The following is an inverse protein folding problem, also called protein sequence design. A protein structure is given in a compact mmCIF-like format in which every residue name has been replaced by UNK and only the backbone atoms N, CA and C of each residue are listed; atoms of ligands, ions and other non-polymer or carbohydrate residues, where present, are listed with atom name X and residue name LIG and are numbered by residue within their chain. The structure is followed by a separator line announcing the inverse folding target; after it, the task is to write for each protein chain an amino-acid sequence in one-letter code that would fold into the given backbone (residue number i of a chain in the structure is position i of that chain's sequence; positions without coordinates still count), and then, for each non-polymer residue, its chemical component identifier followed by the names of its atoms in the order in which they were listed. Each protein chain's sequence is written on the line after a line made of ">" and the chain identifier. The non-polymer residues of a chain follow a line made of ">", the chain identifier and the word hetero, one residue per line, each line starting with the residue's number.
data_IF_883761258441
#
_entry.id   IF_883761258441
#
_cell.length_a   1.000
_cell.length_b   1.000
_cell.length_c   1.000
_cell.angle_alpha   90.00
_cell.angle_beta   90.00
_cell.angle_gamma   90.00
#
_symmetry.space_group_name_H-M   'P 1'
#
loop_
_entity.id
_entity.type
_entity.pdbx_description
1 polymer ?
#
# COMPACT_ATOMS: atom_id res chain seq x y z
N UNK A 1 29.78 0.87 -27.64
CA UNK A 1 28.31 0.76 -27.79
C UNK A 1 27.71 -0.11 -26.40
N UNK A 2 27.98 0.78 -25.38
CA UNK A 2 27.17 -0.62 -24.41
C UNK A 2 25.85 -0.63 -24.22
N UNK A 3 25.44 -2.32 -24.43
CA UNK A 3 24.46 -2.71 -24.14
C UNK A 3 24.15 -2.98 -22.37
N UNK A 4 23.46 -1.89 -21.46
CA UNK A 4 23.09 -1.84 -20.57
C UNK A 4 21.83 -2.80 -20.64
N UNK A 5 21.85 -4.09 -20.52
CA UNK A 5 20.68 -4.74 -19.92
C UNK A 5 20.21 -4.21 -18.93
N UNK A 6 19.12 -3.70 -18.85
CA UNK A 6 17.89 -3.45 -17.77
C UNK A 6 17.67 -4.61 -17.33
N UNK A 7 17.80 -5.11 -16.16
CA UNK A 7 16.62 -5.98 -15.63
C UNK A 7 14.80 -5.99 -15.82
N UNK A 8 14.91 -7.04 -16.70
CA UNK A 8 12.91 -6.47 -16.56
C UNK A 8 12.23 -7.10 -15.56
N UNK A 9 12.37 -6.13 -14.02
CA UNK A 9 11.48 -6.62 -13.22
C UNK A 9 9.75 -6.78 -13.72
N UNK A 10 9.18 -7.92 -13.93
CA UNK A 10 7.72 -7.96 -14.39
C UNK A 10 7.31 -7.32 -12.96
N UNK A 11 6.05 -6.30 -13.40
CA UNK A 11 5.66 -4.89 -12.76
C UNK A 11 3.86 -5.92 -12.53
N UNK A 12 3.49 -5.67 -11.14
CA UNK A 12 2.18 -5.76 -11.04
C UNK A 12 1.93 -5.15 -9.40
N UNK A 13 0.87 -5.08 -9.02
CA UNK A 13 0.32 -4.50 -7.85
C UNK A 13 -0.56 -4.71 -7.15
N UNK A 14 -0.78 -3.88 -5.88
CA UNK A 14 -1.40 -5.15 -4.97
C UNK A 14 -2.75 -4.69 -4.17
N UNK A 15 -3.63 -5.17 -3.38
CA UNK A 15 -4.88 -4.93 -2.17
C UNK A 15 -4.67 -5.34 -1.19
N UNK A 16 -5.13 -4.14 -0.15
CA UNK A 16 -5.32 -4.32 1.26
C UNK A 16 -6.47 -3.77 1.79
N UNK A 17 -6.89 -4.00 3.25
CA UNK A 17 -7.41 -2.49 3.03
C UNK A 17 -6.77 -1.42 3.95
N UNK A 18 -7.76 -0.13 4.14
CA UNK A 18 -7.38 0.80 4.37
C UNK A 18 -6.66 1.66 3.14
N UNK A 19 -7.60 0.96 2.04
CA UNK A 19 -7.56 1.43 0.48
C UNK A 19 -6.38 1.06 -0.39
N UNK A 20 -5.34 1.81 -0.81
CA UNK A 20 -4.22 1.25 -1.69
C UNK A 20 -2.92 1.25 -0.46
N UNK A 21 -3.15 1.47 0.38
CA UNK A 21 -1.94 1.55 1.44
C UNK A 21 -1.33 -0.09 2.03
N UNK A 22 -0.04 0.16 1.85
CA UNK A 22 0.87 -1.04 2.12
C UNK A 22 1.63 -1.05 3.69
N UNK A 23 1.19 -1.71 4.53
CA UNK A 23 2.24 -1.41 5.65
C UNK A 23 2.85 -2.34 6.11
N UNK A 24 2.89 -3.76 5.43
CA UNK A 24 3.61 -4.84 6.02
C UNK A 24 5.03 -5.06 4.88
N UNK A 25 5.90 -4.40 4.91
CA UNK A 25 7.33 -3.75 4.10
C UNK A 25 8.61 -3.89 4.33
N UNK A 26 8.29 -5.48 5.69
CA UNK A 26 9.51 -6.09 6.74
C UNK A 26 9.33 -7.62 6.87
N UNK A 27 10.18 -8.00 6.93
CA UNK A 27 9.40 -9.93 7.88
C UNK A 27 8.78 -9.65 9.25
N UNK A 28 8.92 -8.79 10.09
CA UNK A 28 8.75 -8.16 11.63
C UNK A 28 7.22 -7.47 11.17
N UNK A 29 7.17 -6.27 10.26
CA UNK A 29 5.99 -5.89 9.72
C UNK A 29 4.75 -6.77 9.76
N UNK A 30 5.41 -8.04 8.67
CA UNK A 30 4.70 -8.72 7.82
C UNK A 30 4.11 -9.43 8.93
N UNK A 31 4.85 -10.03 9.97
CA UNK A 31 4.76 -11.10 10.89
C UNK A 31 3.32 -10.79 12.24
N UNK A 32 4.04 -9.21 12.32
CA UNK A 32 2.91 -8.56 13.22
C UNK A 32 1.75 -7.78 12.82
N UNK A 33 1.68 -7.59 11.68
CA UNK A 33 0.43 -7.12 10.94
C UNK A 33 0.76 -5.42 10.88
N UNK A 34 2.22 -5.06 11.16
CA UNK A 34 2.45 -3.63 11.03
C UNK A 34 1.91 -3.14 12.89
N UNK A 35 1.87 -3.99 13.61
CA UNK A 35 1.89 -3.82 15.25
C UNK A 35 3.31 -3.70 15.85
N UNK A 36 4.38 -2.79 15.03
CA UNK A 36 5.78 -2.81 14.99
C UNK A 36 6.09 -1.41 14.66
N UNK A 37 6.16 -0.57 15.76
CA UNK A 37 6.41 0.64 15.92
C UNK A 37 7.09 1.36 16.96
N UNK A 38 6.93 0.77 18.21
CA UNK A 38 7.71 1.07 19.18
C UNK A 38 8.47 0.12 19.65
N UNK A 39 8.49 -1.37 19.11
CA UNK A 39 9.19 -2.76 19.53
C UNK A 39 10.29 -2.24 17.98
N UNK A 40 10.40 -1.31 17.36
CA UNK A 40 10.46 -1.15 15.87
C UNK A 40 12.46 -1.50 15.97
N UNK A 41 13.03 -2.23 15.78
CA UNK A 41 14.31 -2.77 15.74
C UNK A 41 14.92 -2.85 14.41
N UNK A 42 16.69 -2.75 14.55
CA UNK A 42 17.35 -3.74 13.40
C UNK A 42 17.45 -3.05 12.01
N UNK A 43 17.42 -3.43 10.83
CA UNK A 43 17.34 -2.83 9.69
C UNK A 43 16.05 -2.00 9.73
N UNK A 44 15.19 -2.46 9.78
CA UNK A 44 13.69 -2.10 9.59
C UNK A 44 13.56 -0.60 10.05
N UNK A 45 13.59 -0.75 11.28
CA UNK A 45 13.76 0.14 12.24
C UNK A 45 14.25 1.98 11.57
N UNK A 46 15.12 1.91 9.98
CA UNK A 46 15.33 2.88 9.49
C UNK A 46 13.65 3.58 8.57
N UNK A 47 12.60 2.38 8.82
CA UNK A 47 11.46 2.64 7.76
C UNK A 47 10.32 3.20 8.49
N UNK A 48 10.11 2.40 10.06
CA UNK A 48 8.83 1.92 10.69
C UNK A 48 9.22 3.25 12.02
N UNK A 49 10.35 3.17 12.45
CA UNK A 49 10.62 4.50 13.15
C UNK A 49 11.77 4.39 13.20
N UNK A 50 12.44 5.61 12.55
CA UNK A 50 13.98 6.08 12.74
C UNK A 50 14.33 6.60 14.12
N UNK A 51 13.82 6.80 15.23
CA UNK A 51 13.93 7.26 16.50
C UNK A 51 14.48 5.84 17.02
N UNK A 52 14.23 4.88 17.21
CA UNK A 52 14.53 3.87 17.69
C UNK A 52 15.83 3.17 17.32
N UNK A 53 16.39 3.71 16.22
CA UNK A 53 18.29 3.51 15.75
C UNK A 53 18.50 3.97 16.57
N UNK A 54 18.65 4.90 17.18
CA UNK A 54 19.43 6.34 18.57
C UNK A 54 19.49 5.14 19.52
N UNK A 55 18.87 4.25 19.59
CA UNK A 55 18.58 3.36 21.09
C UNK A 55 19.29 1.68 20.77
N UNK A 56 19.63 1.51 19.70
CA UNK A 56 20.27 0.08 18.79
C UNK A 56 21.58 0.08 19.30
N UNK A 57 22.38 -0.80 20.05
CA UNK A 57 23.45 -1.06 19.93
C UNK A 57 24.51 -0.91 18.79
N UNK A 58 26.24 -0.73 18.93
CA UNK A 58 26.26 -0.19 17.84
C UNK A 58 26.89 -1.26 16.69
N UNK A 59 27.10 -1.25 15.69
CA UNK A 59 27.05 -1.89 14.24
C UNK A 59 26.25 -1.86 13.26
N UNK A 60 26.20 -1.79 12.49
CA UNK A 60 25.16 -1.73 11.13
C UNK A 60 24.44 -3.05 10.99
N UNK A 61 23.26 -2.77 9.82
CA UNK A 61 22.41 -3.56 9.86
C UNK A 61 21.91 -3.69 8.20
N UNK A 62 21.38 -4.39 7.50
CA UNK A 62 21.07 -4.58 6.34
C UNK A 62 19.88 -5.80 6.76
N UNK A 63 18.95 -5.23 5.91
CA UNK A 63 17.65 -6.68 5.70
C UNK A 63 17.46 -6.37 3.97
N UNK A 64 17.08 -7.51 3.92
CA UNK A 64 17.06 -7.52 2.59
C UNK A 64 15.54 -8.53 2.58
N UNK A 65 14.50 -8.33 1.72
CA UNK A 65 12.82 -9.04 2.11
C UNK A 65 12.12 -9.46 0.54
N UNK A 66 11.91 -10.14 0.35
CA UNK A 66 10.82 -10.89 -0.61
C UNK A 66 10.16 -11.19 -0.51
N UNK A 67 8.51 -10.08 -0.41
CA UNK A 67 7.29 -10.43 -0.17
C UNK A 67 6.21 -10.82 -1.45
N UNK A 68 6.02 -12.52 -1.60
CA UNK A 68 5.04 -12.70 -2.53
C UNK A 68 3.87 -12.54 -2.00
N UNK A 69 3.13 -11.92 -3.13
CA UNK A 69 1.82 -11.38 -2.51
C UNK A 69 0.76 -12.16 -3.75
N UNK A 70 -0.48 -12.59 -3.02
CA UNK A 70 -1.63 -13.09 -3.90
C UNK A 70 -2.81 -12.50 -3.49
N UNK A 71 -3.24 -11.77 -4.23
CA UNK A 71 -5.17 -11.15 -4.14
C UNK A 71 -6.21 -12.30 -4.88
N UNK A 72 -7.06 -12.62 -4.41
CA UNK A 72 -8.10 -13.57 -4.85
C UNK A 72 -8.97 -12.64 -5.88
N UNK A 73 -9.56 -13.35 -6.69
CA UNK A 73 -10.67 -13.00 -7.41
C UNK A 73 -11.73 -12.30 -6.28
N UNK A 74 -11.99 -11.24 -7.03
CA UNK A 74 -13.11 -10.66 -6.57
C UNK A 74 -14.56 -10.97 -7.10
N UNK A 75 -15.56 -11.36 -6.04
CA UNK A 75 -16.87 -11.38 -7.39
C UNK A 75 -17.67 -10.89 -6.82
N UNK A 76 -18.13 -10.04 -8.58
CA UNK A 76 -19.43 -9.11 -7.86
C UNK A 76 -20.85 -9.99 -8.53
N UNK A 77 -21.58 -9.68 -7.78
CA UNK A 77 -23.09 -10.38 -8.12
C UNK A 77 -24.28 -8.85 -7.92
N UNK A 78 -25.37 -8.78 -9.41
CA UNK A 78 -25.76 -7.99 -9.08
C UNK A 78 -26.15 -7.06 -10.19
N UNK A 79 -27.20 -5.60 -10.65
CA UNK A 79 -27.17 -5.03 -11.54
C UNK A 79 -26.16 -3.86 -11.53
N UNK A 80 -25.57 -3.30 -12.25
CA UNK A 80 -24.88 -2.19 -12.98
C UNK A 80 -25.75 -1.23 -13.50
N UNK A 81 -25.97 -0.07 -14.08
CA UNK A 81 -26.50 0.54 -14.88
C UNK A 81 -25.19 1.27 -16.32
N UNK A 82 -25.87 0.37 -17.40
CA UNK A 82 -24.70 1.22 -18.79
C UNK A 82 -24.91 2.73 -18.33
N UNK A 83 -24.00 3.56 -18.82
CA UNK A 83 -23.66 4.95 -19.44
C UNK A 83 -25.22 5.57 -19.91
N UNK A 84 -25.64 4.74 -20.65
CA UNK A 84 -27.03 4.64 -21.56
C UNK A 84 -28.99 4.69 -20.48
N UNK A 85 -28.35 4.36 -18.94
CA UNK A 85 -29.36 3.87 -17.52
C UNK A 85 -30.01 2.94 -17.84
N UNK A 86 -29.82 1.48 -19.14
CA UNK A 86 -29.82 0.36 -18.93
C UNK A 86 -29.50 -0.48 -17.91
N UNK A 87 -29.99 -1.42 -17.13
CA UNK A 87 -29.97 -2.45 -16.43
C UNK A 87 -28.87 -3.16 -16.84
N UNK A 88 -27.47 -3.66 -16.58
CA UNK A 88 -26.61 -4.62 -17.17
C UNK A 88 -26.80 -5.64 -15.71
N UNK A 89 -27.37 -6.59 -15.39
CA UNK A 89 -27.25 -7.65 -14.77
C UNK A 89 -26.62 -8.87 -15.44
N UNK A 90 -24.89 -8.69 -15.29
CA UNK A 90 -24.37 -9.77 -14.96
C UNK A 90 -23.33 -10.09 -14.05
N UNK A 91 -23.74 -10.69 -13.42
CA UNK A 91 -22.62 -11.41 -12.56
C UNK A 91 -20.79 -10.89 -12.93
N UNK A 92 -19.86 -10.46 -12.48
CA UNK A 92 -18.40 -10.25 -12.73
C UNK A 92 -17.05 -10.93 -12.22
N UNK A 93 -16.47 -11.60 -12.39
CA UNK A 93 -15.21 -12.21 -11.74
C UNK A 93 -14.34 -10.70 -12.20
N UNK A 94 -13.45 -10.99 -10.87
CA UNK A 94 -11.97 -10.02 -11.15
C UNK A 94 -10.71 -11.17 -11.59
N UNK A 95 -9.93 -11.04 -12.04
CA UNK A 95 -8.65 -11.64 -12.45
C UNK A 95 -7.99 -11.62 -10.81
N UNK A 96 -7.95 -12.76 -10.04
CA UNK A 96 -7.02 -12.83 -8.94
C UNK A 96 -5.76 -12.93 -9.50
N UNK A 97 -4.70 -12.21 -8.75
CA UNK A 97 -3.49 -11.28 -9.36
C UNK A 97 -2.19 -11.65 -7.97
N UNK A 98 -0.93 -11.81 -8.30
CA UNK A 98 -0.21 -12.29 -7.56
C UNK A 98 1.34 -11.71 -8.33
N UNK A 99 2.05 -11.03 -7.05
CA UNK A 99 3.22 -9.82 -7.28
C UNK A 99 4.18 -10.33 -6.34
N UNK A 100 5.30 -9.98 -6.50
CA UNK A 100 6.70 -9.83 -5.94
C UNK A 100 7.13 -8.39 -5.63
N UNK A 101 7.13 -7.96 -4.54
CA UNK A 101 7.27 -6.90 -3.47
C UNK A 101 8.79 -6.91 -3.00
N UNK A 102 10.10 -6.52 -3.08
CA UNK A 102 10.92 -6.51 -2.67
C UNK A 102 11.00 -5.34 -1.41
N UNK A 103 11.80 -5.60 -0.38
CA UNK A 103 12.15 -4.51 0.23
C UNK A 103 13.41 -4.51 0.63
N UNK A 104 14.25 -3.71 1.29
CA UNK A 104 15.17 -3.38 1.71
C UNK A 104 15.75 -2.47 2.94
N UNK A 105 16.17 -2.78 3.76
CA UNK A 105 16.58 -1.36 4.87
C UNK A 105 18.02 -1.66 4.97
N UNK A 106 18.69 -0.33 5.61
CA UNK A 106 19.78 -0.55 6.27
C UNK A 106 20.09 0.65 7.24
N UNK A 107 20.54 0.46 8.19
CA UNK A 107 20.98 1.31 9.65
C UNK A 107 22.52 1.41 9.79
N UNK A 108 23.26 2.89 9.96
CA UNK A 108 24.40 3.04 9.97
C UNK A 108 25.14 2.59 10.88
N UNK A 109 26.92 2.94 11.59
CA UNK A 109 26.93 2.96 12.57
C UNK A 109 26.06 4.27 13.13
N UNK A 110 26.74 4.07 14.48
CA UNK A 110 26.30 5.45 15.41
C UNK A 110 27.59 6.25 15.29
N UNK A 111 27.14 7.92 14.92
CA UNK A 111 27.81 8.81 14.94
C UNK A 111 27.03 9.70 15.99
N UNK A 112 28.20 9.65 17.44
CA UNK A 112 28.08 10.13 18.26
C UNK A 112 26.28 9.96 18.90
N UNK A 113 25.74 10.83 18.83
CA UNK A 113 24.35 10.90 19.19
C UNK A 113 22.96 10.71 17.45
N UNK A 114 23.69 10.55 16.53
CA UNK A 114 23.33 10.76 15.57
C UNK A 114 23.56 9.15 14.82
N UNK A 115 22.32 8.57 14.01
CA UNK A 115 22.03 7.53 13.35
C UNK A 115 21.48 7.38 11.96
N UNK A 116 22.10 7.14 11.08
CA UNK A 116 21.52 7.12 9.72
C UNK A 116 20.94 6.23 9.08
N UNK A 117 19.54 5.94 8.40
CA UNK A 117 18.86 4.95 8.05
C UNK A 117 18.88 5.05 6.22
N UNK A 118 18.39 3.92 5.40
CA UNK A 118 17.68 4.00 4.31
C UNK A 118 16.61 2.77 4.00
N UNK A 119 15.83 3.41 3.93
CA UNK A 119 14.77 1.96 3.27
C UNK A 119 14.50 2.46 1.71
N UNK A 120 14.08 1.03 1.14
CA UNK A 120 13.81 0.88 -0.52
C UNK A 120 11.65 0.11 -0.52
N UNK A 121 11.18 0.14 -0.55
CA UNK A 121 9.58 -0.29 -0.06
C UNK A 121 8.62 -0.06 -1.01
N UNK A 122 7.72 -0.53 -1.28
CA UNK A 122 6.35 -0.46 -1.69
C UNK A 122 5.33 0.08 -1.07
N UNK A 123 5.09 1.36 -0.27
CA UNK A 123 3.99 1.66 0.59
C UNK A 123 2.57 1.65 0.66
N UNK A 124 2.57 1.90 -1.10
CA UNK A 124 1.31 1.70 -1.76
C UNK A 124 1.06 1.18 -2.82
N UNK A 125 -0.22 0.35 -3.42
CA UNK A 125 -0.35 0.17 -4.66
C UNK A 125 -1.82 -0.35 -4.41
N UNK A 126 -1.86 -0.46 -6.13
CA UNK A 126 -3.38 -1.02 -6.43
C UNK A 126 -3.57 -1.92 -7.98
N UNK A 127 -3.82 -3.15 -7.36
CA UNK A 127 -4.18 -3.63 -9.10
C UNK A 127 -5.52 -4.29 -9.00
N UNK A 128 -6.78 -3.62 -10.13
CA UNK A 128 -7.59 -4.57 -10.60
C UNK A 128 -7.91 -4.58 -12.13
N UNK A 129 -8.32 -5.87 -12.51
CA UNK A 129 -8.45 -5.98 -13.69
C UNK A 129 -10.07 -6.68 -14.03
N UNK A 130 -10.87 -6.63 -14.48
CA UNK A 130 -12.05 -6.98 -15.04
C UNK A 130 -12.23 -7.25 -16.84
N UNK A 131 -12.31 -8.50 -16.83
CA UNK A 131 -13.15 -9.23 -18.45
C UNK A 131 -14.54 -8.65 -18.73
N UNK A 132 -15.29 -8.76 -17.85
CA UNK A 132 -16.73 -8.96 -18.05
C UNK A 132 -17.41 -7.39 -18.21
N UNK A 133 -18.55 -7.21 -18.83
CA UNK A 133 -19.07 -5.83 -17.87
C UNK A 133 -19.91 -5.99 -17.25
N UNK A 134 -20.55 -5.33 -16.04
CA UNK A 134 -20.13 -3.73 -16.35
C UNK A 134 -18.50 -3.41 -15.54
N UNK A 135 -18.34 -4.55 -15.02
CA UNK A 135 -16.66 -4.08 -14.14
C UNK A 135 -15.84 -3.54 -15.39
N UNK A 136 -15.28 -4.08 -16.69
CA UNK A 136 -14.50 -4.05 -17.09
C UNK A 136 -14.75 -2.46 -17.92
N UNK A 137 -15.61 -1.82 -17.74
CA UNK A 137 -15.61 -0.46 -18.61
C UNK A 137 -15.18 1.12 -17.25
N UNK A 138 -15.14 0.04 -15.95
CA UNK A 138 -14.41 1.11 -14.80
C UNK A 138 -12.67 0.75 -14.98
N UNK A 139 -12.78 -0.58 -14.98
CA UNK A 139 -11.48 -1.22 -14.80
C UNK A 139 -11.02 -2.53 -15.42
N UNK A 140 -10.46 -2.63 -16.54
CA UNK A 140 -10.21 -3.30 -17.61
C UNK A 140 -9.07 -3.66 -16.93
N UNK A 141 -7.88 -2.62 -16.75
CA UNK A 141 -6.79 -3.19 -15.97
C UNK A 141 -6.75 -1.52 -14.96
N UNK A 142 -6.52 -1.41 -13.82
CA UNK A 142 -6.30 0.03 -13.16
C UNK A 142 -5.33 -0.78 -12.07
N UNK A 143 -4.35 -0.06 -12.49
CA UNK A 143 -2.98 -0.35 -11.62
C UNK A 143 -2.64 0.79 -11.18
N UNK A 144 -1.84 0.83 -10.05
CA UNK A 144 -0.86 1.98 -9.31
C UNK A 144 0.00 0.99 -8.57
N UNK A 145 1.21 1.75 -8.81
CA UNK A 145 2.38 1.24 -8.27
C UNK A 145 3.10 2.37 -7.50
N UNK A 146 3.43 2.31 -6.09
CA UNK A 146 4.38 3.20 -5.25
C UNK A 146 5.80 2.49 -4.77
N UNK A 147 6.67 3.31 -5.52
CA UNK A 147 7.71 2.61 -4.49
C UNK A 147 8.32 4.10 -4.39
N UNK A 148 8.78 3.76 -2.54
CA UNK A 148 9.71 4.67 -1.83
C UNK A 148 10.70 4.44 -1.54
N UNK A 149 11.99 5.44 -1.78
CA UNK A 149 13.18 5.87 -1.42
C UNK A 149 13.08 6.57 0.11
N UNK A 150 12.78 6.14 1.11
CA UNK A 150 13.42 6.43 2.70
C UNK A 150 14.97 6.85 2.94
N UNK A 151 15.67 7.86 2.71
CA UNK A 151 17.30 8.10 3.71
C UNK A 151 16.42 8.75 4.84
N UNK A 152 16.84 8.42 5.98
CA UNK A 152 15.95 8.94 7.65
C UNK A 152 17.32 9.14 8.50
N UNK A 153 17.15 9.84 9.12
CA UNK A 153 18.09 9.97 10.36
C UNK A 153 17.48 10.06 12.00
N UNK A 154 18.08 9.85 12.79
CA UNK A 154 18.03 10.18 14.59
C UNK A 154 18.41 10.49 15.17
N UNK A 155 18.18 11.10 16.12
CA UNK A 155 18.89 12.01 17.27
C UNK A 155 18.66 11.35 18.47
N UNK A 156 19.36 10.97 19.29
CA UNK A 156 19.85 10.91 20.78
C UNK A 156 19.14 11.43 21.42
N UNK A 157 18.40 12.05 21.90
CA UNK A 157 18.32 13.72 22.92
C UNK A 157 18.90 13.36 23.92
N UNK A 158 18.38 12.01 24.97
CA UNK A 158 19.50 11.85 26.00
C UNK A 158 18.49 10.14 26.23
N UNK A 159 19.11 9.73 27.34
CA UNK A 159 19.61 8.09 26.77
C UNK A 159 17.84 7.13 26.89
N UNK A 160 16.45 8.20 27.27
CA UNK A 160 15.43 7.51 27.09
C UNK A 160 14.38 8.21 26.35
N UNK A 161 15.33 9.19 25.24
CA UNK A 161 14.30 9.78 24.81
C UNK A 161 15.02 10.23 23.07
N UNK A 162 14.51 9.69 22.45
CA UNK A 162 15.02 9.83 20.86
C UNK A 162 14.02 10.30 19.79
N UNK A 163 14.19 10.98 18.58
CA UNK A 163 13.85 11.65 17.47
C UNK A 163 14.24 11.29 16.16
N UNK A 164 13.62 11.31 15.13
CA UNK A 164 14.02 10.90 14.34
C UNK A 164 12.77 11.48 13.06
N UNK A 165 13.75 11.73 11.58
CA UNK A 165 13.04 12.30 10.61
C UNK A 165 14.06 11.64 9.04
N UNK A 166 13.00 11.77 8.44
CA UNK A 166 13.37 11.40 6.89
C UNK A 166 12.72 11.92 5.56
N UNK A 167 13.25 11.82 4.35
CA UNK A 167 12.75 12.21 3.19
C UNK A 167 11.94 10.95 2.82
N UNK A 168 10.89 11.56 1.93
CA UNK A 168 10.29 10.23 1.32
C UNK A 168 10.60 10.51 -0.18
N UNK A 169 11.21 10.14 -0.90
CA UNK A 169 10.96 9.73 -2.44
C UNK A 169 10.06 8.90 -3.21
N UNK A 170 9.29 9.21 -3.46
CA UNK A 170 8.37 8.30 -4.21
C UNK A 170 8.28 8.71 -5.01
N UNK A 171 8.39 7.39 -6.03
CA UNK A 171 8.20 6.81 -7.44
C UNK A 171 7.27 6.30 -7.95
N UNK A 172 6.01 7.23 -8.76
CA UNK A 172 4.26 6.22 -8.80
C UNK A 172 4.61 6.02 -10.33
N UNK A 173 4.02 4.55 -10.61
CA UNK A 173 3.64 4.86 -11.83
C UNK A 173 2.51 4.14 -11.98
N UNK A 174 1.28 4.63 -13.10
CA UNK A 174 -0.01 4.04 -12.96
C UNK A 174 -0.24 3.40 -14.72
N UNK A 175 -1.53 2.33 -14.58
CA UNK A 175 -2.22 2.31 -15.40
C UNK A 175 -3.53 2.27 -15.75
N UNK A 176 -4.20 2.50 -16.40
CA UNK A 176 -5.64 2.94 -16.32
C UNK A 176 -5.87 2.53 -17.70
N UNK A 177 -6.41 1.67 -18.14
CA UNK A 177 -7.31 0.62 -19.01
C UNK A 177 -9.04 0.63 -18.63
N UNK A 178 -9.51 1.07 -19.25
CA UNK A 178 -11.18 1.08 -19.14
C UNK A 178 -11.92 0.48 -20.91
N UNK A 179 -12.70 -0.40 -20.68
CA UNK A 179 -13.37 -0.54 -22.59
C UNK A 179 -15.09 -0.40 -21.92
N UNK A 180 -15.53 0.10 -23.01
CA UNK A 180 -17.05 0.66 -22.80
C UNK A 180 -17.20 0.83 -24.68
N UNK A 181 -18.78 1.73 -25.07
CA UNK A 181 -18.62 2.39 -26.01
C UNK A 181 -17.34 2.71 -26.63
N UNK A 182 -16.40 3.09 -25.99
CA UNK A 182 -14.84 3.67 -26.29
C UNK A 182 -13.74 3.00 -25.39
N UNK A 183 -12.79 2.59 -25.81
CA UNK A 183 -11.68 2.41 -24.93
C UNK A 183 -10.81 3.46 -24.61
N UNK A 184 -9.93 3.33 -23.28
CA UNK A 184 -9.06 3.99 -22.85
C UNK A 184 -8.41 3.27 -22.64
N UNK A 185 -6.98 3.74 -23.06
CA UNK A 185 -5.01 3.00 -22.75
C UNK A 185 -4.89 4.32 -21.80
N UNK A 186 -4.06 4.38 -20.78
CA UNK A 186 -3.48 5.43 -20.43
C UNK A 186 -2.06 4.81 -19.37
N UNK A 187 -0.69 5.34 -19.80
CA UNK A 187 -0.19 4.96 -18.54
C UNK A 187 0.79 6.54 -18.53
N UNK A 188 1.78 6.26 -17.05
CA UNK A 188 2.46 7.70 -17.20
C UNK A 188 3.20 7.15 -15.30
N UNK A 189 3.76 8.19 -15.22
CA UNK A 189 4.59 8.27 -14.02
C UNK A 189 4.99 9.56 -13.57
N UNK A 190 5.60 9.13 -12.28
CA UNK A 190 6.27 10.59 -11.54
C UNK A 190 6.81 10.11 -10.66
N UNK A 191 7.82 11.45 -9.83
CA UNK A 191 8.61 11.38 -8.24
C UNK A 191 7.71 12.20 -8.00
N UNK A 192 7.86 12.19 -6.71
CA UNK A 192 6.93 13.07 -5.64
C UNK A 192 7.88 12.89 -4.37
N UNK A 193 7.96 13.82 -3.51
CA UNK A 193 8.64 14.26 -2.53
C UNK A 193 7.81 14.36 -1.20
N UNK A 194 7.99 13.37 0.02
CA UNK A 194 7.32 13.98 1.32
C UNK A 194 8.36 14.10 2.39
N UNK A 195 7.92 13.72 3.88
CA UNK A 195 8.48 13.68 4.63
C UNK A 195 8.04 12.94 5.98
N UNK A 196 8.84 12.37 6.94
CA UNK A 196 8.65 11.73 7.56
C UNK A 196 9.04 11.89 9.18
N UNK A 197 8.41 11.57 10.03
CA UNK A 197 8.87 12.30 11.28
C UNK A 197 8.36 11.09 12.55
N UNK A 198 9.61 10.97 13.55
CA UNK A 198 9.41 10.05 14.50
C UNK A 198 9.70 10.73 15.82
N UNK A 199 9.43 9.48 17.13
CA UNK A 199 9.77 10.17 18.63
C UNK A 199 9.73 8.55 19.01
N UNK A 200 10.33 8.53 19.93
CA UNK A 200 10.58 7.27 20.88
C UNK A 200 10.46 7.79 22.44
N UNK A 201 10.19 7.26 23.47
CA UNK A 201 10.22 7.43 24.39
C UNK A 201 10.04 6.30 25.43
N UNK A 202 11.34 5.63 26.15
CA UNK A 202 11.37 4.44 27.12
C UNK A 202 11.11 4.86 28.50
N UNK A 203 9.27 4.71 28.45
CA UNK A 203 9.29 5.66 30.09
C UNK A 203 9.64 4.47 31.15
N UNK A 204 9.67 3.62 30.64
CA UNK A 204 10.46 2.45 31.92
C UNK A 204 11.55 1.69 30.58
N UNK A 205 12.38 0.35 31.23
CA UNK A 205 13.13 -0.48 31.08
C UNK A 205 12.33 -1.64 29.77
N UNK A 206 11.05 -1.72 30.87
CA UNK A 206 10.14 -2.75 30.30
C UNK A 206 9.23 -1.64 28.85
N UNK A 207 8.69 -0.29 29.02
CA UNK A 207 7.80 -0.15 28.53
C UNK A 207 8.19 1.10 27.24
N UNK A 208 8.03 1.19 25.87
CA UNK A 208 8.26 1.80 24.88
C UNK A 208 6.78 2.37 24.43
N UNK A 209 7.46 3.95 23.98
CA UNK A 209 5.86 4.90 23.64
C UNK A 209 6.51 5.42 22.48
N UNK A 210 6.00 5.18 21.26
CA UNK A 210 5.97 5.89 19.88
C UNK A 210 5.02 6.36 19.22
N UNK A 211 5.49 7.54 18.79
CA UNK A 211 4.67 8.18 17.21
C UNK A 211 5.40 8.52 16.08
N UNK A 212 4.68 8.10 15.68
CA UNK A 212 5.50 8.53 14.16
C UNK A 212 4.05 8.83 12.55
N UNK A 213 4.54 10.18 11.97
CA UNK A 213 4.08 10.39 11.15
C UNK A 213 4.51 10.31 9.82
N UNK A 214 4.17 10.15 8.94
CA UNK A 214 4.77 10.60 7.00
C UNK A 214 3.74 11.17 6.59
N UNK A 215 4.13 12.40 6.05
CA UNK A 215 2.95 13.31 5.57
C UNK A 215 2.12 12.93 4.20
N UNK A 216 1.25 13.90 4.14
CA UNK A 216 0.76 13.28 2.49
C UNK A 216 1.96 13.81 1.68
N UNK A 217 1.66 12.44 0.26
CA UNK A 217 2.09 13.16 -1.04
C UNK A 217 1.41 13.38 -2.20
N UNK A 218 1.18 14.40 -2.43
CA UNK A 218 0.51 14.05 -3.75
C UNK A 218 1.11 13.28 -5.12
N UNK A 219 0.86 12.53 -5.71
CA UNK A 219 1.08 12.08 -6.55
C UNK A 219 0.58 12.75 -8.52
N UNK A 220 1.21 13.41 -8.53
CA UNK A 220 0.76 13.82 -9.87
C UNK A 220 1.23 13.15 -11.05
N UNK A 221 0.69 12.20 -11.38
CA UNK A 221 1.20 11.24 -12.56
C UNK A 221 1.23 11.82 -13.60
N UNK A 222 2.07 11.84 -14.45
CA UNK A 222 2.14 12.71 -15.74
C UNK A 222 2.64 11.11 -16.94
N UNK A 223 1.49 11.31 -18.26
CA UNK A 223 2.04 11.08 -19.42
C UNK A 223 1.17 10.75 -20.13
N UNK A 224 0.33 9.37 -21.14
CA UNK A 224 -0.30 10.04 -22.23
C UNK A 224 -1.26 8.70 -22.12
N UNK A 225 -2.46 9.13 -23.35
CA UNK A 225 -3.51 8.37 -23.39
C UNK A 225 -3.78 7.96 -24.39
N UNK A 226 -4.19 6.65 -24.71
CA UNK A 226 -5.04 6.89 -26.35
C UNK A 226 -5.96 6.22 -26.03
N UNK A 227 -6.92 7.23 -26.96
CA UNK A 227 -8.68 6.84 -26.85
C UNK A 227 -8.91 5.94 -28.39
N UNK A 228 -9.83 4.72 -28.37
CA UNK A 228 -9.91 3.84 -29.43
C UNK A 228 -11.73 3.69 -29.71
N UNK A 229 -11.82 3.81 -30.96
CA UNK A 229 -13.28 3.46 -31.31
C UNK A 229 -13.35 2.05 -30.80
N UNK A 230 -14.63 1.68 -30.61
CA UNK A 230 -15.33 0.38 -30.55
C UNK A 230 -15.45 -0.69 -31.43
N UNK A 231 -14.12 -1.33 -31.43
CA UNK A 231 -14.32 -2.56 -32.40
C UNK A 231 -15.01 -3.49 -31.95
N UNK A 232 -16.55 -3.80 -32.33
CA UNK A 232 -17.25 -5.15 -31.68
C UNK A 232 -17.36 -5.64 -30.22
N UNK A 233 -16.69 -4.30 -29.43
CA UNK A 233 -16.85 -4.41 -28.04
C UNK A 233 -15.90 -4.80 -27.72
N UNK A 234 -14.46 -5.27 -28.34
CA UNK A 234 -13.18 -5.70 -27.94
C UNK A 234 -12.47 -4.66 -27.56
N UNK A 235 -11.22 -4.48 -26.73
CA UNK A 235 -10.25 -3.20 -26.37
C UNK A 235 -9.05 -3.32 -27.39
N UNK A 236 -8.84 -1.91 -27.35
CA UNK A 236 -8.05 -1.50 -28.82
C UNK A 236 -8.81 -1.18 -29.86
N UNK A 237 -8.12 -1.25 -31.14
CA UNK A 237 -8.41 -0.29 -32.62
C UNK A 237 -7.76 0.20 -33.41
N UNK A 238 -8.51 1.22 -34.03
CA UNK A 238 -8.18 2.43 -34.69
C UNK A 238 -8.19 3.62 -33.57
N UNK A 239 -7.41 4.39 -33.08
CA UNK A 239 -7.18 5.56 -32.17
C UNK A 239 -8.11 6.81 -32.95
N UNK A 240 -9.15 6.89 -31.87
CA UNK A 240 -9.86 8.39 -32.06
C UNK A 240 -9.29 9.55 -32.72
N UNK A 241 -8.12 10.13 -31.85
CA UNK A 241 -6.81 11.28 -32.49
C UNK A 241 -6.01 10.78 -33.46
N UNK A 242 -5.70 9.29 -33.80
CA UNK A 242 -4.75 8.76 -34.48
C UNK A 242 -3.14 8.61 -33.97
N UNK A 243 -3.26 9.43 -32.67
CA UNK A 243 -2.17 9.27 -31.63
C UNK A 243 -2.25 8.73 -30.23
N UNK A 244 -1.29 8.97 -29.54
CA UNK A 244 -1.40 8.96 -28.04
C UNK A 244 -1.66 10.72 -27.52
N UNK A 245 -2.35 11.28 -26.51
CA UNK A 245 -2.39 12.33 -26.23
C UNK A 245 -2.24 12.18 -24.97
N UNK A 246 -1.04 13.82 -24.38
CA UNK A 246 -0.94 14.11 -23.18
C UNK A 246 -2.13 13.67 -22.23
N UNK A 247 -2.07 13.25 -20.96
CA UNK A 247 -3.05 13.32 -20.02
C UNK A 247 -2.05 13.41 -18.53
N UNK A 248 -3.12 13.38 -17.43
CA UNK A 248 -2.47 13.89 -16.19
C UNK A 248 -3.41 13.32 -15.17
N UNK A 249 -3.28 12.62 -14.09
CA UNK A 249 -4.27 12.75 -13.01
C UNK A 249 -3.14 12.72 -11.26
N UNK A 250 -4.18 13.80 -10.83
CA UNK A 250 -3.45 13.89 -9.11
C UNK A 250 -3.96 12.71 -8.22
N UNK A 251 -3.37 11.99 -7.37
CA UNK A 251 -3.83 11.07 -6.33
C UNK A 251 -3.23 11.26 -4.98
N UNK A 252 -3.70 10.94 -4.14
CA UNK A 252 -2.88 11.53 -3.04
C UNK A 252 -2.04 10.17 -2.61
N UNK A 253 -1.33 10.27 -1.63
CA UNK A 253 -0.64 8.80 -0.94
C UNK A 253 -0.67 9.76 0.81
N UNK A 254 -2.03 9.45 1.37
CA UNK A 254 -2.31 10.16 2.23
C UNK A 254 -1.24 9.99 3.30
N UNK A 255 -1.51 11.00 4.60
CA UNK A 255 -0.65 11.25 5.48
C UNK A 255 -1.04 10.30 6.29
N UNK A 256 -0.42 10.05 7.22
CA UNK A 256 -0.43 8.33 8.41
C UNK A 256 0.14 9.11 9.95
N UNK A 257 -0.80 8.42 10.82
CA UNK A 257 0.04 9.05 12.12
C UNK A 257 -0.19 7.62 12.35
N UNK A 258 1.02 7.63 12.72
CA UNK A 258 0.77 6.15 14.27
C UNK A 258 0.94 6.67 15.77
N UNK A 259 0.47 5.46 17.26
CA UNK A 259 0.31 5.82 17.94
C UNK A 259 0.69 4.43 18.41
N UNK A 260 1.99 4.26 19.72
CA UNK A 260 2.37 2.75 19.44
C UNK A 260 3.02 2.74 21.14
N UNK A 261 2.57 1.41 21.76
CA UNK A 261 3.29 1.13 23.24
C UNK A 261 3.37 -0.20 23.30
N UNK A 262 4.78 -0.57 23.41
CA UNK A 262 5.32 -2.21 23.25
C UNK A 262 5.78 -2.19 24.95
N UNK A 263 5.17 -3.45 25.83
CA UNK A 263 5.33 -3.55 26.73
C UNK A 263 6.32 -5.26 26.64
N UNK A 264 7.77 -5.03 27.07
CA UNK A 264 8.37 -6.30 27.48
C UNK A 264 8.43 -7.20 28.67
N UNK A 265 7.74 -7.92 28.43
CA UNK A 265 8.31 -8.65 29.51
C UNK A 265 9.95 -9.60 29.74
N UNK A 266 9.54 -10.09 31.60
CA UNK A 266 11.37 -10.76 32.04
C UNK A 266 11.38 -11.88 31.11
N UNK A 267 10.29 -12.80 30.59
CA UNK A 267 9.90 -13.39 29.64
C UNK A 267 10.62 -13.84 28.09
N UNK A 268 11.15 -12.88 27.88
CA UNK A 268 11.47 -12.31 26.56
C UNK A 268 10.53 -11.94 25.44
N UNK A 269 8.40 -11.85 26.28
CA UNK A 269 7.48 -11.23 25.29
C UNK A 269 7.50 -10.03 25.39
N UNK A 270 7.07 -9.12 24.21
CA UNK A 270 7.08 -8.27 23.97
C UNK A 270 5.39 -8.06 23.37
N UNK A 271 4.36 -7.42 24.18
CA UNK A 271 2.84 -7.10 22.94
C UNK A 271 3.59 -5.79 23.02
N UNK A 272 2.48 -5.79 21.48
CA UNK A 272 2.63 -4.45 21.32
C UNK A 272 1.59 -3.97 20.92
N UNK A 273 0.78 -3.09 20.99
CA UNK A 273 -0.22 -1.95 20.52
C UNK A 273 -0.15 -0.94 19.82
N UNK A 274 -1.11 -0.78 18.37
CA UNK A 274 -0.51 0.74 17.60
C UNK A 274 -1.90 0.91 17.33
N UNK A 275 -2.68 1.63 17.55
CA UNK A 275 -3.21 2.67 16.75
C UNK A 275 -3.05 3.79 15.43
N UNK A 276 -3.32 3.08 14.33
CA UNK A 276 -3.05 4.32 13.12
C UNK A 276 -3.97 5.20 12.56
N UNK A 277 -4.24 6.52 12.30
CA UNK A 277 -4.97 7.03 11.71
C UNK A 277 -4.26 7.71 10.43
N UNK A 278 -5.03 7.20 9.35
CA UNK A 278 -4.79 7.55 8.01
C UNK A 278 -5.74 8.81 7.63
N UNK A 279 -4.83 9.93 6.84
CA UNK A 279 -5.89 10.82 6.74
C UNK A 279 -6.40 10.73 5.16
N UNK A 280 -7.63 9.74 5.14
CA UNK A 280 -7.60 9.84 3.53
C UNK A 280 -8.91 10.71 2.91
N UNK A 281 -9.24 11.79 3.70
CA UNK A 281 -10.32 12.85 3.63
C UNK A 281 -9.51 13.66 2.36
N UNK A 282 -8.22 13.39 2.16
CA UNK A 282 -7.85 14.62 0.99
C UNK A 282 -8.14 13.91 -0.28
N UNK A 283 -8.75 12.60 -0.61
CA UNK A 283 -8.67 12.35 -1.55
C UNK A 283 -10.40 12.11 -2.17
N UNK A 284 -10.70 13.29 -2.53
CA UNK A 284 -11.68 13.74 -2.80
C UNK A 284 -12.74 13.67 -3.83
N UNK A 285 -11.57 13.78 -5.52
CA UNK A 285 -12.17 13.19 -6.35
C UNK A 285 -10.99 12.56 -7.14
N UNK A 286 -11.16 11.48 -8.11
CA UNK A 286 -10.80 11.15 -9.62
C UNK A 286 -10.62 11.51 -10.58
N UNK A 287 -9.59 12.79 -10.70
CA UNK A 287 -10.06 13.55 -12.26
C UNK A 287 -9.33 13.08 -13.43
N UNK A 288 -9.12 13.03 -14.58
CA UNK A 288 -8.18 12.52 -15.46
C UNK A 288 -8.33 13.74 -16.18
N UNK A 289 -7.14 14.79 -16.56
CA UNK A 289 -6.76 15.45 -17.39
C UNK A 289 -6.30 15.08 -18.96
N UNK A 290 -6.96 15.81 -19.74
CA UNK A 290 -6.13 15.86 -20.87
C UNK A 290 -5.72 16.85 -21.92
N UNK A 291 -4.87 16.83 -23.11
CA UNK A 291 -4.25 17.90 -23.09
C UNK A 291 -5.41 18.59 -24.12
N UNK A 292 -6.52 18.49 -24.56
CA UNK A 292 -7.82 19.06 -25.18
C UNK A 292 -9.13 18.17 -24.71
N UNK A 293 -10.05 18.82 -25.02
CA UNK A 293 -11.36 18.23 -25.18
C UNK A 293 -11.52 17.05 -25.48
N UNK A 294 -12.01 16.17 -25.07
CA UNK A 294 -12.60 14.49 -25.78
C UNK A 294 -14.11 14.77 -26.37
N UNK A 295 -14.63 15.81 -26.61
CA UNK A 295 -16.02 16.68 -26.73
C UNK A 295 -16.77 15.15 -26.02
N UNK A 296 -18.00 14.52 -27.10
CA UNK A 296 -18.80 13.77 -26.57
C UNK A 296 -18.28 12.82 -25.60
N UNK A 297 -17.20 12.45 -25.21
CA UNK A 297 -16.95 11.16 -24.53
C UNK A 297 -16.04 11.97 -23.22
N UNK A 298 -16.14 13.16 -22.75
CA UNK A 298 -15.79 13.43 -21.33
C UNK A 298 -16.24 12.94 -20.60
N UNK A 299 -17.43 13.06 -20.88
CA UNK A 299 -18.43 12.35 -19.34
C UNK A 299 -18.03 11.23 -18.82
N UNK A 300 -17.33 10.82 -19.68
CA UNK A 300 -17.08 8.98 -19.49
C UNK A 300 -15.44 8.92 -18.96
N UNK A 301 -14.16 9.94 -19.46
CA UNK A 301 -12.99 9.44 -18.97
C UNK A 301 -12.57 10.89 -18.60
N UNK A 302 -12.98 11.90 -18.72
CA UNK A 302 -12.29 13.10 -18.06
C UNK A 302 -13.51 13.65 -17.04
N UNK A 303 -14.16 13.64 -17.13
CA UNK A 303 -15.05 13.93 -15.76
C UNK A 303 -14.74 13.70 -14.57
N UNK A 304 -14.66 14.42 -13.57
CA UNK A 304 -14.02 14.07 -12.30
C UNK A 304 -15.28 13.25 -11.52
N UNK A 305 -14.74 12.29 -10.97
CA UNK A 305 -15.45 10.55 -10.43
C UNK A 305 -15.56 11.32 -8.72
N UNK A 306 -16.27 11.58 -8.23
CA UNK A 306 -16.65 11.72 -6.93
C UNK A 306 -15.73 10.44 -5.90
N UNK A 307 -15.23 10.71 -4.85
CA UNK A 307 -14.33 9.75 -4.01
C UNK A 307 -14.90 10.05 -2.55
N UNK A 308 -14.82 11.14 -2.61
CA UNK A 308 -14.95 11.79 -0.96
C UNK A 308 -14.79 10.94 0.11
N UNK A 309 -13.32 10.38 0.23
CA UNK A 309 -12.94 9.42 1.19
C UNK A 309 -13.12 9.67 2.89
N UNK A 310 -12.91 8.88 3.49
CA UNK A 310 -13.06 9.54 5.19
C UNK A 310 -11.69 8.93 5.91
N UNK A 311 -11.76 9.77 6.38
CA UNK A 311 -10.09 9.40 7.34
C UNK A 311 -10.94 8.51 8.10
N UNK A 312 -9.74 7.06 8.36
CA UNK A 312 -10.13 5.63 8.91
C UNK A 312 -8.83 5.46 9.87
N UNK A 313 -9.19 4.70 10.88
CA UNK A 313 -8.42 3.91 12.03
C UNK A 313 -8.18 2.50 11.71
N UNK A 314 -6.61 2.51 12.25
CA UNK A 314 -6.26 0.97 11.93
C UNK A 314 -6.22 0.14 13.90
N UNK A 315 -6.60 -0.46 13.86
CA UNK A 315 -6.16 -1.18 15.39
C UNK A 315 -5.24 -2.23 15.08
N UNK A 316 -3.94 -2.61 15.89
CA UNK A 316 -3.05 -3.94 15.43
C UNK A 316 -2.37 -4.13 16.87
N UNK A 317 -2.37 -5.41 17.29
CA UNK A 317 -2.14 -6.07 18.44
C UNK A 317 -0.98 -7.23 18.20
N UNK A 318 -0.10 -6.88 18.26
CA UNK A 318 1.59 -8.08 18.06
C UNK A 318 1.74 -8.59 19.26
N UNK A 319 2.10 -9.93 19.11
CA UNK A 319 3.18 -10.12 20.29
C UNK A 319 4.80 -11.14 19.55
N UNK A 320 5.59 -10.60 20.03
CA UNK A 320 6.53 -10.82 19.60
C UNK A 320 7.13 -11.93 20.81
N UNK A 321 8.37 -12.98 20.97
CA UNK A 321 8.29 -13.73 21.51
C UNK A 321 9.94 -14.23 21.47
N UNK A 322 10.76 -14.02 22.45
CA UNK A 322 12.45 -14.37 22.05
C UNK A 322 12.56 -15.42 22.84
N UNK A 323 13.23 -16.52 22.26
CA UNK A 323 13.70 -17.85 22.98
C UNK A 323 15.23 -18.59 22.14
N UNK A 324 15.67 -18.57 22.60
CA UNK A 324 17.28 -19.19 22.30
C UNK A 324 17.74 -19.26 20.74
N UNK A 325 17.99 -18.40 20.05
CA UNK A 325 18.25 -18.52 18.71
C UNK A 325 17.08 -18.17 17.96
N UNK A 326 16.00 -17.74 18.31
CA UNK A 326 14.67 -17.60 17.48
C UNK A 326 13.95 -16.62 18.32
N UNK A 327 12.65 -15.87 17.17
CA UNK A 327 12.05 -15.24 17.61
C UNK A 327 10.27 -15.41 17.03
N UNK A 328 9.91 -15.74 17.49
CA UNK A 328 8.23 -15.87 17.10
C UNK A 328 7.56 -14.60 17.20
N UNK A 329 6.34 -14.48 16.37
CA UNK A 329 5.97 -13.33 16.43
C UNK A 329 4.27 -13.67 15.93
N UNK A 330 3.05 -13.44 16.42
CA UNK A 330 1.70 -13.29 15.60
C UNK A 330 0.77 -12.00 16.04
N UNK A 331 0.23 -11.25 15.06
CA UNK A 331 -0.66 -10.33 15.28
C UNK A 331 -1.93 -10.91 14.84
N UNK A 332 -2.87 -9.97 15.52
CA UNK A 332 -4.27 -9.65 14.82
C UNK A 332 -4.04 -7.84 14.17
N UNK A 333 -5.48 -7.40 13.26
CA UNK A 333 -5.48 -6.12 13.34
C UNK A 333 -6.70 -5.91 12.78
N UNK A 334 -7.52 -4.59 12.81
CA UNK A 334 -8.59 -4.30 12.09
C UNK A 334 -8.34 -3.37 11.57
N UNK A 335 -8.51 -2.90 9.76
CA UNK A 335 -8.51 -1.65 9.62
C UNK A 335 -9.87 -1.13 8.42
N UNK A 336 -10.17 -0.35 8.87
CA UNK A 336 -11.32 0.09 8.50
C UNK A 336 -11.05 0.90 6.81
N UNK A 337 -11.87 0.65 6.25
CA UNK A 337 -12.22 0.85 4.54
C UNK A 337 -12.48 2.49 4.74
N UNK A 338 -11.66 3.39 3.70
CA UNK A 338 -12.11 5.01 3.81
C UNK A 338 -13.19 5.14 2.79
N UNK A 339 -13.80 3.90 1.87
CA UNK A 339 -14.13 4.42 0.91
C UNK A 339 -15.87 4.30 1.71
N UNK A 340 -16.89 5.58 1.11
CA UNK A 340 -18.03 5.52 1.44
C UNK A 340 -18.64 4.53 0.50
N UNK A 341 -20.01 3.84 1.43
CA UNK A 341 -20.95 3.62 0.34
C UNK A 341 -21.49 3.67 -1.56
N UNK A 342 -21.32 5.30 -0.89
CA UNK A 342 -21.94 5.98 -2.31
C UNK A 342 -20.99 5.81 -3.29
N UNK A 343 -19.78 5.76 -3.00
CA UNK A 343 -18.64 6.15 -3.82
C UNK A 343 -18.03 4.98 -4.72
N UNK A 344 -18.25 3.80 -3.80
CA UNK A 344 -17.74 2.51 -4.39
C UNK A 344 -17.84 2.00 -5.62
N UNK A 345 -16.62 1.58 -6.24
CA UNK A 345 -16.87 1.62 -7.58
C UNK A 345 -15.95 -0.03 -8.04
N UNK A 346 -15.60 -0.02 -9.54
CA UNK A 346 -14.88 -2.20 -9.77
C UNK A 346 -13.65 -1.68 -9.34
N UNK A 347 -12.45 -0.82 -9.59
CA UNK A 347 -11.27 -0.33 -9.78
C UNK A 347 -10.63 -0.62 -8.16
N UNK A 348 -11.71 0.08 -6.80
CA UNK A 348 -11.35 -0.74 -5.88
C UNK A 348 -12.51 -1.27 -4.63
N UNK A 349 -13.02 -2.13 -5.06
CA UNK A 349 -13.83 -2.24 -4.03
C UNK A 349 -13.50 -2.98 -2.78
N UNK A 350 -12.83 -2.07 -1.94
CA UNK A 350 -12.26 -2.34 -1.05
C UNK A 350 -13.85 -2.44 0.55
N UNK A 351 -13.17 -3.33 1.14
CA UNK A 351 -13.99 -3.03 2.45
C UNK A 351 -13.22 -3.42 4.05
N UNK A 352 -13.94 -3.17 5.28
CA UNK A 352 -13.28 -3.55 6.49
C UNK A 352 -12.63 -4.85 6.12
N UNK A 353 -11.27 -4.88 7.22
CA UNK A 353 -10.44 -6.15 6.73
C UNK A 353 -10.19 -6.69 8.85
N UNK A 354 -10.39 -7.43 8.92
CA UNK A 354 -9.32 -8.78 9.87
C UNK A 354 -8.07 -9.16 9.13
N UNK A 355 -7.28 -8.44 9.64
CA UNK A 355 -5.96 -9.28 9.16
C UNK A 355 -5.51 -10.30 10.60
N UNK A 356 -4.77 -11.57 9.84
CA UNK A 356 -4.42 -12.27 11.10
C UNK A 356 -2.99 -12.65 9.95
N UNK A 357 -1.45 -12.34 11.25
CA UNK A 357 -0.32 -13.02 10.69
C UNK A 357 0.57 -13.26 11.71
N UNK A 358 1.43 -14.01 11.17
CA UNK A 358 2.30 -15.58 12.08
C UNK A 358 3.72 -15.05 11.42
N UNK A 359 5.07 -15.35 12.01
CA UNK A 359 6.12 -15.35 11.71
C UNK A 359 7.14 -15.55 12.53
N UNK A 360 8.20 -15.36 12.00
CA UNK A 360 9.51 -15.52 12.78
C UNK A 360 10.62 -15.56 12.08
N UNK A 361 12.37 -15.19 12.52
CA UNK A 361 13.17 -15.38 12.47
C UNK A 361 14.16 -16.32 13.66
N UNK A 362 15.21 -16.81 12.60
CA UNK A 362 16.44 -17.21 12.91
C UNK A 362 17.77 -17.15 13.39
N UNK A 363 18.15 -16.77 14.49
CA UNK A 363 19.86 -16.42 14.73
C UNK A 363 20.40 -17.59 13.98
N UNK A 364 20.56 -17.32 12.69
CA UNK A 364 22.07 -18.31 12.42
C UNK A 364 23.08 -18.50 12.52
N UNK A 365 23.71 -17.49 13.15
CA UNK A 365 24.54 -17.02 13.41
C UNK A 365 25.07 -15.69 14.60
N UNK A 366 25.49 -15.15 14.93
CA UNK A 366 25.95 -13.53 15.77
C UNK A 366 25.53 -12.57 14.46
N UNK A 367 25.83 -12.34 12.97
CA UNK A 367 25.92 -11.74 12.04
C UNK A 367 24.57 -11.83 11.10
N UNK A 368 24.12 -13.14 11.15
CA UNK A 368 23.30 -13.60 10.09
C UNK A 368 21.70 -13.83 10.86
N UNK A 369 20.62 -12.94 10.74
CA UNK A 369 19.49 -13.93 10.76
C UNK A 369 18.68 -14.12 9.72
N UNK A 370 17.57 -15.30 9.19
CA UNK A 370 16.64 -15.63 8.44
C UNK A 370 15.63 -15.67 8.67
N UNK A 371 14.34 -14.94 8.74
CA UNK A 371 13.25 -15.31 8.62
C UNK A 371 12.14 -14.86 7.70
N UNK A 372 10.53 -15.30 8.47
CA UNK A 372 9.57 -15.75 7.08
C UNK A 372 8.33 -14.99 8.09
N UNK A 373 7.29 -14.85 6.80
CA UNK A 373 6.12 -14.15 7.72
C UNK A 373 4.89 -14.73 6.52
N UNK A 374 3.65 -15.08 7.29
CA UNK A 374 2.84 -15.17 6.78
C UNK A 374 1.60 -14.09 7.04
N UNK A 375 0.50 -13.58 6.38
CA UNK A 375 -0.26 -12.93 6.57
C UNK A 375 -1.71 -13.58 5.54
N UNK A 376 -2.92 -12.87 5.95
CA UNK A 376 -4.19 -13.62 5.90
C UNK A 376 -4.94 -11.86 5.85
N UNK A 377 -5.54 -11.49 4.82
CA UNK A 377 -6.52 -10.51 5.34
C UNK A 377 -7.72 -10.79 4.70
N UNK A 378 -8.88 -11.01 5.54
CA UNK A 378 -10.36 -11.35 5.78
C UNK A 378 -11.19 -10.17 5.40
N UNK A 379 -11.20 -9.43 4.21
CA UNK A 379 -12.11 -8.84 3.82
C UNK A 379 -13.68 -9.08 3.89
N UNK A 380 -14.56 -8.20 4.73
CA UNK A 380 -16.37 -8.43 4.56
C UNK A 380 -16.91 -8.21 3.04
N UNK A 381 -17.34 -8.79 2.90
CA UNK A 381 -18.06 -8.81 2.09
C UNK A 381 -19.30 -7.34 1.87
N UNK A 382 -19.21 -6.75 0.82
CA UNK A 382 -19.63 -5.38 0.39
C UNK A 382 -20.94 -5.11 -0.36
N UNK A 383 -22.39 -5.07 0.12
CA UNK A 383 -23.44 -5.05 -0.49
C UNK A 383 -23.28 -3.08 -0.73
N UNK A 384 -24.03 -2.83 -1.87
CA UNK A 384 -24.44 -1.53 -2.21
C UNK A 384 -25.48 -1.64 -2.89
N UNK A 385 -26.36 -0.46 -2.71
CA UNK A 385 -28.03 -0.22 -3.23
C UNK A 385 -27.59 0.94 -4.05
N UNK A 386 -28.43 0.53 -5.40
CA UNK A 386 -28.45 1.75 -6.64
C UNK A 386 -28.77 2.59 -6.31
N UNK A 387 -29.62 2.82 -4.69
CA UNK A 387 -30.24 4.07 -4.84
C UNK A 387 -29.41 4.86 -4.05
N UNK A 388 -28.36 4.79 -3.57
CA UNK A 388 -27.09 5.17 -2.56
C UNK A 388 -25.72 5.27 -3.44
N UNK A 389 -25.40 4.36 -4.23
CA UNK A 389 -24.27 4.47 -5.33
C UNK A 389 -24.82 5.57 -6.57
N UNK A 390 -23.51 6.35 -6.47
CA UNK A 390 -23.54 7.57 -7.46
C UNK A 390 -23.40 7.43 -8.47
N UNK A 391 -22.65 5.98 -9.37
CA UNK A 391 -22.78 5.00 -10.56
C UNK A 391 -23.95 4.38 -10.57
N UNK A 392 -24.57 4.17 -9.89
CA UNK A 392 -25.93 3.22 -9.69
C UNK A 392 -25.75 2.07 -9.26
N UNK A 393 -24.44 1.49 -8.90
CA UNK A 393 -24.09 0.34 -8.58
C UNK A 393 -25.48 -0.05 -7.56
N UNK A 394 -25.43 -1.58 -7.99
CA UNK A 394 -26.77 -2.06 -7.19
C UNK A 394 -26.60 -3.90 -7.52
N UNK A 395 -25.77 -3.90 -5.75
CA UNK A 395 -25.34 -5.55 -5.74
C UNK A 395 -24.07 -5.61 -4.51
N UNK A 396 -23.66 -6.57 -4.76
CA UNK A 396 -22.98 -7.74 -3.48
C UNK A 396 -21.41 -7.86 -4.35
N UNK A 397 -20.32 -7.57 -3.90
CA UNK A 397 -18.84 -7.68 -3.69
C UNK A 397 -18.23 -8.95 -2.98
N UNK A 398 -17.87 -9.98 -3.07
CA UNK A 398 -17.77 -11.29 -2.27
C UNK A 398 -16.47 -11.91 -2.75
N UNK A 399 -16.02 -12.09 -1.55
CA UNK A 399 -14.21 -13.07 -1.74
C UNK A 399 -13.46 -12.29 -1.59
N UNK A 400 -13.48 -11.11 -1.92
CA UNK A 400 -11.97 -10.06 -1.30
C UNK A 400 -10.64 -10.74 -0.10
N UNK A 401 -10.14 -11.13 -0.77
CA UNK A 401 -9.07 -12.08 0.25
C UNK A 401 -7.43 -11.44 -0.25
N UNK A 402 -6.74 -11.40 0.45
CA UNK A 402 -5.35 -10.96 0.03
C UNK A 402 -4.12 -12.10 1.54
N UNK A 403 -3.23 -12.96 0.53
CA UNK A 403 -2.43 -14.14 1.83
C UNK A 403 -0.99 -13.46 0.92
N UNK A 404 -0.38 -13.03 1.67
CA UNK A 404 1.45 -12.58 1.89
C UNK A 404 2.40 -13.25 2.41
N UNK A 405 2.95 -13.50 1.94
CA UNK A 405 4.33 -14.57 2.22
C UNK A 405 5.27 -13.67 1.78
N UNK A 406 6.16 -13.49 3.28
CA UNK A 406 7.71 -12.99 3.43
C UNK A 406 8.87 -13.94 3.33
N UNK A 407 9.80 -13.62 2.49
CA UNK A 407 11.14 -14.57 3.37
C UNK A 407 12.02 -13.45 3.43
N UNK A 408 13.63 -13.40 3.81
CA UNK A 408 14.37 -12.49 3.64
C UNK A 408 15.35 -12.75 5.06
N UNK A 409 16.43 -11.67 5.00
CA UNK A 409 17.52 -12.38 5.68
C UNK A 409 17.67 -10.77 6.23
N UNK A 410 18.40 -10.42 7.50
CA UNK A 410 19.07 -9.48 8.50
C UNK A 410 20.55 -10.18 8.12
N UNK A 411 21.51 -8.88 8.05
CA UNK A 411 22.77 -9.49 8.30
C UNK A 411 23.69 -8.06 9.34
N UNK A 412 24.14 -8.36 10.27
CA UNK A 412 24.60 -7.41 11.09
C UNK A 412 26.10 -7.30 10.84
N UNK A 413 26.60 -6.08 11.16
CA UNK A 413 28.52 -6.22 10.28
C UNK A 413 28.61 -5.47 11.91
#
# INVERSE_FOLDING_TARGET
>A
MTKIALLSLTTSTLLLAGGYKIPELSINSMALSAAYVANAHGADAAYFNPANMAFEAEGQYIEGALTYIRLASIEYTGTAFNPDGTPNSSGAASKAENFLSPSLHYVSNRYDRFRFGLSVVAPAGLSKRWSMQPAKTYAHEFTLQVVEVNPSMAYRVSEDFAVGAGVRIVHTSGVVKSASIASRDMEGDTFDFGYNLALSYKATPELSLAATYRSNVDLDVEGDAAIYFPDNGNYGGTKLFGKRIDAAVSIPNPAALNLAAAYRFDTGTTVEFVYERTFWSTYESLDFDYEFSLGALDAKFSDPIAKAWNDVSAYRLGLTQEYDGWTGMAAIAYDETPIPEHTVNFELPDSDAIIVSVGGRYAYSDTLSLGTALLIDFKESRTISGSVSDIGLDGKFTDARAYLFTVGAEYKF
#
